data_IF_482489115659
#
_entry.id   IF_482489115659
#
_cell.length_a   1.000
_cell.length_b   1.000
_cell.length_c   1.000
_cell.angle_alpha   90.00
_cell.angle_beta   90.00
_cell.angle_gamma   90.00
#
_symmetry.space_group_name_H-M   'P 1'
#
loop_
_entity.id
_entity.type
_entity.pdbx_description
1 polymer ?
#
# COMPACT_ATOMS: atom_id res chain seq x y z
N UNK A 1 -5.01 -1.76 4.11
CA UNK A 1 -5.79 -2.15 3.07
C UNK A 1 -5.00 -0.44 2.40
N UNK A 2 -4.77 -0.82 1.32
CA UNK A 2 -4.42 0.37 0.36
C UNK A 2 -5.83 0.28 -0.26
N UNK A 3 -6.44 1.64 -0.74
CA UNK A 3 -7.58 1.59 -2.04
C UNK A 3 -7.37 0.90 -2.84
N UNK A 4 -8.10 -0.17 -4.09
CA UNK A 4 -7.38 -0.41 -5.57
C UNK A 4 -7.17 0.62 -6.23
N UNK A 5 -7.86 1.00 -6.19
CA UNK A 5 -7.75 2.70 -6.95
C UNK A 5 -6.37 3.42 -6.95
N UNK A 6 -6.03 3.54 -5.61
CA UNK A 6 -4.43 4.23 -5.15
C UNK A 6 -3.60 3.58 -5.41
N UNK A 7 -4.02 2.37 -5.57
CA UNK A 7 -2.70 1.21 -5.95
C UNK A 7 -2.78 1.49 -7.30
N UNK A 8 -3.72 1.02 -8.28
CA UNK A 8 -3.96 1.18 -10.02
C UNK A 8 -3.06 2.52 -10.19
N UNK A 9 -3.74 3.92 -9.35
CA UNK A 9 -3.33 5.14 -9.81
C UNK A 9 -1.79 5.75 -9.31
N UNK A 10 -1.09 4.54 -8.80
CA UNK A 10 0.24 4.92 -8.26
C UNK A 10 0.99 4.02 -9.42
N UNK A 11 0.50 2.82 -10.21
CA UNK A 11 1.18 1.93 -11.38
C UNK A 11 1.22 2.76 -12.05
N UNK A 12 -0.53 3.78 -12.89
CA UNK A 12 -0.29 4.21 -14.00
C UNK A 12 0.59 5.98 -13.82
N UNK A 13 0.84 6.66 -12.80
CA UNK A 13 2.00 7.49 -12.93
C UNK A 13 3.31 6.72 -12.83
N UNK A 14 3.66 5.63 -12.56
CA UNK A 14 4.97 5.36 -13.04
C UNK A 14 5.21 4.89 -14.68
N UNK A 15 4.47 4.62 -15.59
CA UNK A 15 3.98 4.74 -16.71
C UNK A 15 3.98 6.32 -17.43
N UNK A 16 3.07 6.89 -16.71
CA UNK A 16 3.00 8.49 -17.16
C UNK A 16 3.18 9.28 -16.65
N UNK A 17 4.10 10.34 -16.89
CA UNK A 17 4.28 11.80 -15.89
C UNK A 17 2.80 12.17 -15.26
N UNK A 18 3.51 12.51 -14.17
CA UNK A 18 2.19 12.64 -13.30
C UNK A 18 1.69 14.20 -12.96
N UNK A 19 2.44 14.93 -13.75
CA UNK A 19 2.46 16.77 -13.44
C UNK A 19 2.43 17.19 -14.68
N UNK A 20 2.94 16.50 -15.94
CA UNK A 20 2.86 16.87 -17.15
C UNK A 20 1.60 16.73 -18.47
N UNK A 21 1.47 17.89 -19.01
CA UNK A 21 0.05 17.20 -19.69
C UNK A 21 0.63 16.30 -20.72
N UNK A 22 -0.84 15.08 -21.07
CA UNK A 22 -0.17 14.32 -22.11
C UNK A 22 -1.37 13.99 -22.81
N UNK A 23 -1.20 13.71 -24.07
CA UNK A 23 -2.42 13.75 -24.93
C UNK A 23 -3.33 12.22 -24.89
N UNK A 24 -4.50 12.52 -24.89
CA UNK A 24 -5.62 11.65 -24.62
C UNK A 24 -5.06 9.91 -25.02
N UNK A 25 -4.40 9.79 -26.18
CA UNK A 25 -4.18 8.44 -26.92
C UNK A 25 -2.99 7.95 -26.08
N UNK A 26 -1.89 8.91 -25.50
CA UNK A 26 -0.78 8.33 -24.80
C UNK A 26 -1.24 8.17 -23.29
N UNK A 27 -2.76 8.77 -22.42
CA UNK A 27 -3.50 8.32 -21.49
C UNK A 27 -3.83 7.25 -21.65
N UNK A 28 -4.55 6.90 -22.71
CA UNK A 28 -5.34 5.80 -22.71
C UNK A 28 -4.01 4.47 -22.98
N UNK A 29 -3.32 4.65 -23.86
CA UNK A 29 -1.91 3.69 -23.65
C UNK A 29 -1.35 3.22 -22.51
N UNK A 30 -1.23 4.61 -21.76
CA UNK A 30 -0.49 4.25 -20.36
C UNK A 30 -0.98 3.44 -19.35
N UNK A 31 -2.50 4.09 -19.57
CA UNK A 31 -3.86 3.41 -18.34
C UNK A 31 -3.60 1.80 -18.80
N UNK A 32 -3.69 1.78 -19.85
CA UNK A 32 -3.59 -0.33 -21.00
C UNK A 32 -2.39 -0.67 -20.00
N UNK A 33 -1.14 0.21 -20.38
CA UNK A 33 0.25 -0.75 -19.80
C UNK A 33 0.24 -1.05 -18.74
N UNK A 34 -0.31 -0.18 -17.92
CA UNK A 34 -0.46 -0.28 -16.32
C UNK A 34 -1.42 -1.06 -15.48
N UNK A 35 -2.44 -1.68 -16.27
CA UNK A 35 -3.35 -2.96 -16.40
C UNK A 35 -2.32 -3.90 -16.06
N UNK A 36 -1.39 -4.49 -16.96
CA UNK A 36 -0.49 -5.60 -16.83
C UNK A 36 0.30 -5.67 -15.44
N UNK A 37 0.64 -4.80 -14.99
CA UNK A 37 1.35 -5.30 -13.78
C UNK A 37 0.70 -4.65 -12.90
N UNK A 38 -0.48 -4.51 -12.48
CA UNK A 38 -1.44 -4.06 -11.65
C UNK A 38 -2.14 -5.97 -11.36
N UNK A 39 -2.32 -6.27 -12.61
CA UNK A 39 -3.14 -7.85 -12.38
C UNK A 39 -2.00 -8.63 -12.33
N UNK A 40 -1.02 -8.95 -12.60
CA UNK A 40 -0.27 -10.08 -13.29
C UNK A 40 1.13 -9.68 -12.64
N UNK A 41 1.79 -8.74 -12.25
CA UNK A 41 3.21 -8.26 -11.96
C UNK A 41 3.53 -8.32 -13.30
N UNK A 42 4.86 -7.67 -13.14
CA UNK A 42 5.67 -6.73 -14.35
C UNK A 42 5.97 -7.85 -15.27
N UNK A 43 6.03 -9.04 -14.83
CA UNK A 43 6.51 -10.00 -15.94
C UNK A 43 5.50 -10.07 -17.24
N UNK A 44 4.53 -9.77 -16.79
CA UNK A 44 3.37 -9.85 -17.54
C UNK A 44 3.55 -8.98 -19.38
N UNK A 45 4.56 -7.75 -18.65
CA UNK A 45 5.22 -6.80 -20.08
C UNK A 45 6.22 -7.76 -21.20
N UNK A 46 6.20 -9.30 -20.42
CA UNK A 46 6.98 -9.82 -21.24
C UNK A 46 5.79 -10.86 -22.63
N UNK A 47 5.02 -11.03 -21.75
CA UNK A 47 3.80 -12.00 -22.41
C UNK A 47 3.45 -11.14 -23.73
N UNK A 48 3.12 -9.47 -22.75
CA UNK A 48 2.73 -8.66 -23.96
C UNK A 48 3.77 -8.79 -25.36
N UNK A 49 5.16 -8.80 -24.93
CA UNK A 49 6.13 -8.06 -25.77
C UNK A 49 5.87 -9.23 -26.98
N UNK A 50 5.63 -10.72 -26.44
CA UNK A 50 6.08 -12.31 -27.13
C UNK A 50 4.44 -11.89 -28.34
N UNK A 51 3.24 -11.07 -27.72
CA UNK A 51 2.06 -10.63 -28.59
C UNK A 51 2.29 -9.75 -29.57
N UNK A 52 3.67 -9.29 -29.75
CA UNK A 52 3.95 -8.27 -30.71
C UNK A 52 4.87 -8.76 -31.58
N UNK A 53 5.62 -10.13 -31.42
CA UNK A 53 6.32 -10.72 -31.54
C UNK A 53 7.98 -10.13 -31.50
N UNK A 54 7.72 -9.48 -31.01
CA UNK A 54 9.06 -9.05 -29.90
C UNK A 54 9.61 -9.65 -28.63
N UNK A 55 10.93 -10.60 -28.97
CA UNK A 55 11.34 -11.21 -28.36
C UNK A 55 11.74 -10.88 -26.93
N UNK A 56 12.30 -11.39 -25.82
CA UNK A 56 12.34 -10.62 -24.63
C UNK A 56 13.64 -11.70 -24.21
N UNK A 57 14.20 -10.81 -23.88
CA UNK A 57 16.17 -11.67 -23.75
C UNK A 57 15.94 -11.95 -22.58
N UNK A 58 17.20 -12.86 -21.96
CA UNK A 58 17.01 -13.11 -21.06
C UNK A 58 16.82 -12.42 -19.39
N UNK A 59 17.95 -10.95 -19.68
CA UNK A 59 17.88 -9.93 -19.20
C UNK A 59 17.18 -9.39 -18.64
N UNK A 60 15.88 -9.25 -19.69
CA UNK A 60 14.80 -8.51 -19.59
C UNK A 60 13.64 -9.26 -18.76
N UNK A 61 13.60 -10.57 -19.20
CA UNK A 61 13.34 -11.33 -18.35
C UNK A 61 13.50 -11.71 -16.58
N UNK A 62 14.65 -11.69 -16.41
CA UNK A 62 15.10 -11.67 -15.14
C UNK A 62 15.13 -10.29 -14.58
N UNK A 63 15.25 -8.88 -15.28
CA UNK A 63 14.90 -7.73 -14.60
C UNK A 63 13.44 -7.85 -13.98
N UNK A 64 12.36 -8.25 -14.93
CA UNK A 64 11.03 -8.24 -14.76
C UNK A 64 10.79 -9.07 -13.35
N UNK A 65 11.62 -10.07 -13.21
CA UNK A 65 10.75 -11.33 -12.27
C UNK A 65 11.80 -10.54 -10.77
N UNK A 66 12.96 -9.65 -10.92
CA UNK A 66 13.20 -9.08 -9.94
C UNK A 66 12.94 -7.89 -8.98
N UNK A 67 12.28 -7.23 -10.40
CA UNK A 67 11.21 -6.19 -9.45
C UNK A 67 10.05 -6.79 -9.57
N UNK A 68 9.56 -7.84 -9.30
CA UNK A 68 8.58 -8.19 -9.07
C UNK A 68 8.71 -9.08 -7.78
N UNK A 69 10.12 -9.55 -7.09
CA UNK A 69 9.76 -10.09 -6.06
C UNK A 69 10.68 -8.85 -5.48
N UNK A 70 10.85 -7.33 -5.81
CA UNK A 70 11.18 -6.51 -4.34
C UNK A 70 9.96 -6.12 -4.32
N UNK A 71 8.60 -6.06 -5.23
CA UNK A 71 7.23 -5.43 -4.82
C UNK A 71 6.82 -6.16 -3.86
N UNK A 72 6.62 -7.29 -3.99
CA UNK A 72 6.33 -8.43 -2.71
C UNK A 72 6.98 -8.16 -1.39
N UNK A 73 8.50 -8.51 -1.51
CA UNK A 73 9.55 -8.21 -0.18
C UNK A 73 8.76 -6.63 0.21
N UNK A 74 8.31 -5.41 -0.25
CA UNK A 74 8.00 -3.94 -0.10
C UNK A 74 6.41 -4.50 0.64
N UNK A 75 5.32 -5.16 0.13
CA UNK A 75 4.14 -5.23 0.68
C UNK A 75 4.00 -5.77 1.22
N UNK A 76 4.92 -7.14 1.83
CA UNK A 76 4.79 -7.79 3.26
C UNK A 76 5.35 -7.20 3.88
N UNK A 77 6.31 -6.51 4.43
CA UNK A 77 6.86 -5.56 5.14
C UNK A 77 5.95 -4.66 5.77
N UNK A 78 5.22 -3.53 4.38
CA UNK A 78 4.08 -2.96 5.08
C UNK A 78 3.14 -3.50 5.35
N UNK A 79 2.90 -4.86 5.35
CA UNK A 79 1.55 -5.46 6.02
C UNK A 79 2.20 -5.36 7.57
N UNK A 80 3.35 -5.97 7.63
CA UNK A 80 4.02 -6.34 8.99
C UNK A 80 3.92 -5.10 9.83
N UNK A 81 4.19 -3.13 9.07
CA UNK A 81 4.51 -2.37 9.86
C UNK A 81 3.22 -1.45 10.11
N UNK A 82 2.30 -2.27 9.41
CA UNK A 82 0.83 -1.68 9.45
C UNK A 82 0.17 -2.58 10.91
N UNK A 83 0.26 -3.82 10.76
CA UNK A 83 -0.31 -4.59 11.73
C UNK A 83 0.45 -4.08 13.15
N UNK A 84 1.83 -4.37 13.04
CA UNK A 84 2.80 -3.30 14.58
C UNK A 84 2.01 -2.50 14.71
N UNK A 85 1.93 -1.28 14.11
CA UNK A 85 1.29 0.01 14.45
C UNK A 85 -0.13 -0.34 14.81
N UNK A 86 -1.13 -0.97 14.44
CA UNK A 86 -2.32 -0.87 14.85
C UNK A 86 -2.38 -1.92 16.35
N UNK A 87 -1.65 -2.66 16.45
CA UNK A 87 -1.06 -3.55 17.65
C UNK A 87 -0.37 -2.15 18.78
N UNK A 88 0.39 -1.34 18.32
CA UNK A 88 0.36 -0.28 19.68
C UNK A 88 -0.42 0.71 19.58
N UNK A 89 -1.46 0.98 18.49
CA UNK A 89 -2.53 1.88 18.99
C UNK A 89 -3.27 1.40 20.15
N UNK A 90 -3.86 0.23 19.46
CA UNK A 90 -4.67 -0.56 20.55
C UNK A 90 -4.32 -0.67 21.88
N UNK A 91 -2.91 -0.99 22.42
CA UNK A 91 -2.02 -1.25 23.76
C UNK A 91 -2.41 0.09 24.35
N UNK A 92 -2.20 1.36 23.45
CA UNK A 92 -2.26 2.89 23.88
C UNK A 92 -3.74 3.39 24.53
N UNK A 93 -4.75 3.01 23.15
CA UNK A 93 -6.34 3.15 24.04
C UNK A 93 -6.71 2.30 24.99
N UNK A 94 -6.44 1.20 25.43
CA UNK A 94 -6.59 0.46 26.61
C UNK A 94 -5.74 0.84 27.49
N UNK A 95 -5.00 0.86 27.14
CA UNK A 95 -4.19 1.93 28.81
C UNK A 95 -4.51 3.51 28.64
N UNK A 96 -5.13 4.27 28.54
CA UNK A 96 -6.10 5.34 28.31
C UNK A 96 -7.34 5.05 28.81
N UNK A 97 -8.05 4.26 27.87
CA UNK A 97 -9.11 3.13 29.06
C UNK A 97 -9.09 3.64 30.66
N UNK A 98 -7.97 2.64 31.15
CA UNK A 98 -7.55 2.07 32.30
C UNK A 98 -7.34 3.64 32.84
N UNK A 99 -6.98 4.62 32.66
CA UNK A 99 -6.48 5.99 33.38
C UNK A 99 -7.94 6.67 33.33
N UNK A 100 -8.92 6.37 32.76
CA UNK A 100 -10.16 7.15 32.76
C UNK A 100 -10.98 6.32 33.71
N UNK A 101 -10.89 5.24 33.99
CA UNK A 101 -11.82 4.55 35.09
C UNK A 101 -11.17 4.61 36.73
N UNK A 102 -9.70 4.73 36.80
CA UNK A 102 -9.09 5.59 38.22
C UNK A 102 -9.70 7.14 38.61
N UNK A 103 -10.53 7.53 38.01
CA UNK A 103 -11.12 8.61 38.57
C UNK A 103 -12.76 8.88 39.67
N UNK A 104 -12.35 7.87 40.62
CA UNK A 104 -13.21 7.60 41.43
C UNK A 104 -13.92 8.48 42.14
N UNK A 105 -14.85 9.25 42.48
CA UNK A 105 -15.06 9.86 43.12
C UNK A 105 -14.49 9.95 44.40
N UNK A 106 -13.78 11.19 44.76
CA UNK A 106 -13.02 11.76 45.59
C UNK A 106 -13.59 11.13 47.08
N UNK A 107 -13.22 11.37 48.00
CA UNK A 107 -13.84 10.09 49.29
C UNK A 107 -14.05 11.75 50.19
N UNK A 108 -15.73 11.75 50.21
CA UNK A 108 -16.40 12.66 50.88
C UNK A 108 -16.07 12.90 52.04
N UNK A 109 -15.39 13.99 52.41
CA UNK A 109 -15.55 14.33 53.90
C UNK A 109 -16.50 14.19 54.78
N UNK A 110 -16.30 12.75 55.65
CA UNK A 110 -17.45 12.79 56.36
C UNK A 110 -17.36 13.97 57.84
N UNK A 111 -18.39 15.09 58.02
CA UNK A 111 -18.56 15.33 58.87
C UNK A 111 -18.92 14.79 60.07
N UNK A 112 -18.48 14.55 61.08
CA UNK A 112 -18.81 14.23 62.09
C UNK A 112 -19.32 15.29 62.89
N UNK A 113 -20.84 15.50 63.51
CA UNK A 113 -21.23 16.11 64.04
C UNK A 113 -21.84 15.15 65.28
N UNK A 114 -21.02 15.98 66.82
CA UNK A 114 -21.69 15.89 68.23
C UNK A 114 -20.34 16.21 68.92
#
# INVERSE_FOLDING_TARGET
MQNANESFKHIMWKVLPKRDFVQMHLLRLGAQLAVLPYNKGNFSHAEMLQSLEIDSGELCLDSLQKIDRVQVRHAAHNIMREARMKRFKTRRKLGEDFKVDEGGPAPGRFRSGG
#
